data_IF_304562955602
#
_entry.id   IF_304562955602
#
_cell.length_a   1.000
_cell.length_b   1.000
_cell.length_c   1.000
_cell.angle_alpha   90.00
_cell.angle_beta   90.00
_cell.angle_gamma   90.00
#
_symmetry.space_group_name_H-M   'P 1'
#
loop_
_entity.id
_entity.type
_entity.pdbx_description
1 polymer ?
#
# COMPACT_ATOMS: atom_id res chain seq x y z
N UNK A 1 17.69 -2.37 -18.45
CA UNK A 1 16.36 -2.51 -18.76
C UNK A 1 15.55 -3.19 -17.46
N UNK A 2 14.09 -2.69 -17.95
CA UNK A 2 13.04 -2.67 -16.93
C UNK A 2 12.37 -4.61 -16.87
N UNK A 3 12.41 -5.19 -16.04
CA UNK A 3 11.37 -6.73 -15.98
C UNK A 3 10.06 -5.69 -15.71
N UNK A 4 9.04 -6.03 -16.56
CA UNK A 4 7.65 -5.35 -16.53
C UNK A 4 6.69 -7.21 -16.22
N UNK A 5 6.44 -6.86 -15.22
CA UNK A 5 5.61 -7.81 -14.28
C UNK A 5 4.43 -7.29 -14.72
N UNK A 6 3.45 -8.15 -15.15
CA UNK A 6 2.06 -7.84 -15.99
C UNK A 6 0.90 -9.17 -15.18
N UNK A 7 0.10 -8.28 -14.46
CA UNK A 7 -0.87 -8.68 -14.02
C UNK A 7 -2.25 -8.37 -14.74
N UNK A 8 -2.57 -9.44 -16.12
CA UNK A 8 -3.40 -9.26 -16.95
C UNK A 8 -4.83 -9.21 -16.46
N UNK A 9 -4.86 -9.75 -15.20
CA UNK A 9 -6.40 -9.38 -14.53
C UNK A 9 -6.82 -8.31 -13.67
N UNK A 10 -5.84 -7.38 -14.07
CA UNK A 10 -5.90 -6.31 -13.12
C UNK A 10 -7.10 -5.16 -13.84
N UNK A 11 -7.77 -4.81 -12.72
CA UNK A 11 -8.83 -3.91 -13.31
C UNK A 11 -10.11 -4.60 -14.17
N UNK A 12 -10.40 -5.82 -13.80
CA UNK A 12 -11.20 -6.27 -14.26
C UNK A 12 -10.96 -7.12 -15.83
N UNK A 13 -9.73 -7.57 -15.74
CA UNK A 13 -9.27 -7.99 -17.04
C UNK A 13 -8.85 -6.70 -18.29
N UNK A 14 -9.23 -5.44 -18.09
CA UNK A 14 -8.66 -4.16 -18.33
C UNK A 14 -7.44 -3.86 -18.72
N UNK A 15 -6.42 -5.03 -18.24
CA UNK A 15 -4.96 -3.99 -17.72
C UNK A 15 -4.21 -4.97 -19.17
N UNK A 16 -5.12 -6.66 -20.19
CA UNK A 16 -4.85 -7.34 -21.13
C UNK A 16 -4.83 -6.50 -22.35
N UNK A 17 -6.86 -5.44 -22.09
CA UNK A 17 -6.65 -4.83 -23.53
C UNK A 17 -5.42 -3.59 -23.63
N UNK A 18 -4.96 -3.02 -22.68
CA UNK A 18 -4.32 -1.65 -22.76
C UNK A 18 -3.12 -1.90 -22.75
N UNK A 19 -2.22 -2.75 -22.14
CA UNK A 19 -1.17 -3.10 -21.83
C UNK A 19 -0.20 -3.17 -23.37
N UNK A 20 -0.79 -3.78 -24.21
CA UNK A 20 -0.15 -3.68 -25.20
C UNK A 20 0.44 -2.27 -25.43
N UNK A 21 -0.38 -1.76 -26.07
CA UNK A 21 0.33 -0.57 -26.53
C UNK A 21 0.63 0.66 -25.61
N UNK A 22 0.75 0.38 -24.54
CA UNK A 22 1.12 1.38 -23.40
C UNK A 22 2.90 0.63 -23.95
N UNK A 23 3.40 -0.74 -23.58
CA UNK A 23 4.60 -1.42 -23.78
C UNK A 23 5.43 -0.61 -25.31
N UNK A 24 4.57 -0.90 -26.32
CA UNK A 24 5.16 -0.77 -27.55
C UNK A 24 5.51 1.11 -27.53
N UNK A 25 4.78 1.84 -27.07
CA UNK A 25 4.62 3.14 -26.69
C UNK A 25 6.66 2.98 -25.96
N UNK A 26 6.62 2.67 -24.88
CA UNK A 26 7.70 2.17 -24.04
C UNK A 26 8.75 2.50 -24.74
N UNK A 27 8.62 1.38 -25.32
CA UNK A 27 9.87 0.49 -26.17
C UNK A 27 10.40 1.56 -27.35
N UNK A 28 8.93 2.30 -28.38
CA UNK A 28 9.12 3.18 -29.27
C UNK A 28 9.95 4.52 -28.12
N UNK A 29 10.05 4.82 -26.91
CA UNK A 29 10.87 5.62 -26.49
C UNK A 29 11.77 5.71 -25.78
N UNK A 30 12.56 4.27 -26.47
CA UNK A 30 13.85 3.72 -26.00
C UNK A 30 14.36 2.95 -24.16
N UNK A 31 12.71 2.92 -23.65
CA UNK A 31 12.87 1.60 -22.30
C UNK A 31 13.02 0.41 -22.71
N UNK A 32 14.19 0.14 -22.63
CA UNK A 32 14.50 -1.48 -23.03
C UNK A 32 13.50 -2.40 -22.20
N UNK A 33 12.73 -3.40 -22.40
CA UNK A 33 11.59 -3.80 -21.48
C UNK A 33 11.86 -5.93 -21.60
N UNK A 34 12.08 -6.11 -20.62
CA UNK A 34 11.46 -7.59 -20.55
C UNK A 34 9.94 -7.98 -20.20
N UNK A 35 9.53 -8.68 -20.23
CA UNK A 35 7.74 -8.86 -20.09
C UNK A 35 7.30 -10.98 -19.34
N UNK A 36 6.85 -10.71 -18.26
CA UNK A 36 6.22 -11.70 -18.23
C UNK A 36 5.38 -11.32 -17.60
N UNK A 37 4.17 -12.39 -17.32
CA UNK A 37 2.74 -12.31 -16.97
C UNK A 37 2.81 -13.44 -16.10
N UNK A 38 1.67 -12.63 -15.01
CA UNK A 38 1.12 -13.53 -13.70
C UNK A 38 0.24 -14.32 -14.43
N UNK A 39 -0.50 -15.45 -13.83
CA UNK A 39 -1.48 -16.22 -13.69
C UNK A 39 -1.97 -16.61 -12.38
N UNK A 40 -1.55 -16.19 -11.71
CA UNK A 40 -1.89 -16.30 -10.09
C UNK A 40 -0.97 -15.46 -8.97
N UNK A 41 -2.21 -15.17 -8.07
CA UNK A 41 -1.83 -14.41 -6.93
C UNK A 41 -0.35 -14.93 -6.20
N UNK A 42 0.63 -14.30 -5.76
CA UNK A 42 2.15 -14.32 -5.17
C UNK A 42 2.62 -14.63 -6.61
N UNK A 43 2.32 -15.26 -8.00
CA UNK A 43 3.61 -15.28 -8.82
C UNK A 43 4.41 -13.77 -9.29
N UNK A 44 3.90 -12.98 -9.18
CA UNK A 44 4.77 -11.65 -9.31
C UNK A 44 5.78 -11.54 -8.17
N UNK A 45 5.05 -12.03 -7.11
CA UNK A 45 6.64 -11.87 -5.91
C UNK A 45 7.43 -12.88 -5.80
N UNK A 46 7.04 -14.29 -6.29
CA UNK A 46 8.34 -15.21 -6.70
C UNK A 46 9.20 -14.87 -7.97
N UNK A 47 8.25 -14.42 -9.75
CA UNK A 47 8.89 -14.03 -10.20
C UNK A 47 10.50 -12.52 -9.92
N UNK A 48 9.36 -11.62 -9.30
CA UNK A 48 10.24 -10.62 -8.76
C UNK A 48 11.61 -10.89 -7.89
N UNK A 49 11.42 -11.63 -7.09
CA UNK A 49 12.35 -12.53 -6.31
C UNK A 49 13.29 -13.17 -7.27
N UNK A 50 13.12 -13.99 -8.24
CA UNK A 50 13.48 -14.86 -8.80
C UNK A 50 14.85 -13.78 -9.40
N UNK A 51 14.40 -12.82 -9.96
CA UNK A 51 14.32 -11.88 -10.63
C UNK A 51 15.81 -11.29 -9.93
N UNK A 52 15.64 -10.70 -8.85
CA UNK A 52 16.36 -9.79 -7.91
C UNK A 52 17.76 -10.72 -7.36
N UNK A 53 17.27 -11.85 -7.72
CA UNK A 53 18.21 -12.86 -7.23
C UNK A 53 19.71 -13.11 -7.99
N UNK A 54 18.97 -12.91 -9.14
CA UNK A 54 19.76 -13.03 -10.64
C UNK A 54 20.29 -11.58 -11.17
N UNK A 55 20.10 -10.36 -10.14
CA UNK A 55 20.84 -9.54 -10.48
C UNK A 55 19.86 -8.46 -11.07
N UNK A 56 18.52 -8.49 -11.45
CA UNK A 56 17.96 -7.72 -11.93
C UNK A 56 17.47 -6.71 -10.76
N UNK A 57 17.64 -5.05 -11.54
CA UNK A 57 17.57 -4.34 -10.40
C UNK A 57 16.41 -3.11 -10.60
N UNK A 58 15.54 -3.34 -11.74
CA UNK A 58 14.72 -2.06 -12.49
C UNK A 58 13.45 -3.11 -12.83
N UNK A 59 12.60 -2.79 -12.31
CA UNK A 59 10.95 -3.60 -12.02
C UNK A 59 10.40 -2.18 -12.85
N UNK A 60 9.52 -3.19 -13.58
CA UNK A 60 7.89 -2.34 -14.04
C UNK A 60 6.54 -3.11 -13.11
N UNK A 61 6.08 -2.87 -12.41
CA UNK A 61 4.70 -3.30 -12.08
C UNK A 61 3.64 -2.94 -13.18
N UNK A 62 2.80 -3.76 -13.83
CA UNK A 62 1.84 -3.51 -14.61
C UNK A 62 0.67 -4.05 -14.15
N UNK A 63 -0.37 -3.11 -13.90
CA UNK A 63 -1.54 -3.65 -12.88
C UNK A 63 -1.83 -2.66 -12.18
N UNK A 64 -2.22 -3.20 -10.83
CA UNK A 64 -2.59 -1.89 -9.43
C UNK A 64 -1.99 -2.05 -8.13
N UNK A 65 -2.35 -1.26 -6.86
CA UNK A 65 -1.74 -1.83 -5.77
C UNK A 65 -1.14 -2.93 -5.58
N UNK A 66 -2.11 -4.06 -6.03
CA UNK A 66 -1.99 -5.44 -5.36
C UNK A 66 -0.32 -6.03 -6.32
N UNK A 67 -0.64 -5.54 -7.72
CA UNK A 67 0.65 -5.82 -8.22
C UNK A 67 1.77 -5.25 -7.52
N UNK A 68 1.58 -4.21 -7.23
CA UNK A 68 2.99 -3.11 -7.16
C UNK A 68 3.44 -4.28 -5.06
N UNK A 69 2.45 -4.28 -4.48
CA UNK A 69 2.59 -5.28 -3.63
C UNK A 69 3.14 -6.42 -3.82
N UNK A 70 2.57 -7.45 -4.57
CA UNK A 70 3.48 -8.77 -4.94
C UNK A 70 4.77 -8.22 -5.39
N UNK A 71 5.38 -7.23 -6.23
CA UNK A 71 6.38 -6.91 -6.73
C UNK A 71 7.15 -6.71 -5.01
N UNK A 72 6.97 -5.90 -4.74
CA UNK A 72 8.00 -5.30 -3.36
C UNK A 72 8.07 -6.54 -2.33
N UNK A 73 7.44 -7.34 -2.21
CA UNK A 73 7.17 -8.25 -1.28
C UNK A 73 8.21 -9.45 -2.14
N UNK A 74 8.39 -9.26 -2.89
CA UNK A 74 9.51 -10.33 -4.06
C UNK A 74 11.18 -9.61 -4.23
N UNK A 75 10.92 -8.39 -3.77
CA UNK A 75 12.32 -7.81 -3.12
C UNK A 75 12.95 -7.81 -2.16
N UNK A 76 12.03 -8.12 -0.95
CA UNK A 76 12.88 -8.08 -0.04
C UNK A 76 12.30 -9.40 0.71
N UNK A 77 13.31 -9.62 2.06
CA UNK A 77 14.35 -9.06 2.53
C UNK A 77 15.56 -9.25 2.06
N UNK A 78 15.77 -9.77 0.50
CA UNK A 78 16.68 -10.05 -0.16
C UNK A 78 17.81 -8.57 -0.71
N UNK A 79 16.52 -7.21 -0.71
CA UNK A 79 17.33 -6.12 -1.31
C UNK A 79 17.56 -5.05 0.11
N UNK A 80 17.64 -6.07 1.27
CA UNK A 80 18.28 -5.38 2.42
C UNK A 80 19.44 -5.95 2.45
N UNK A 81 20.25 -6.62 1.62
CA UNK A 81 22.11 -7.36 1.60
C UNK A 81 22.37 -6.03 0.86
N UNK A 82 23.12 -5.61 1.47
CA UNK A 82 24.10 -4.36 0.69
C UNK A 82 25.00 -5.42 -0.11
N UNK A 83 25.03 -5.57 -1.53
CA UNK A 83 25.22 -6.18 -2.84
C UNK A 83 26.51 -5.22 -3.20
N UNK A 84 26.71 -3.85 -3.27
CA UNK A 84 27.38 -3.28 -3.75
C UNK A 84 26.35 -1.52 -4.12
N UNK A 85 27.84 -0.77 -4.66
CA UNK A 85 26.69 0.38 -5.58
C UNK A 85 25.75 -0.31 -6.37
N UNK A 86 24.59 0.63 -6.47
CA UNK A 86 23.02 0.41 -7.06
C UNK A 86 22.37 -0.83 -6.73
N UNK A 87 22.73 -1.41 -5.44
CA UNK A 87 21.90 -2.32 -4.83
C UNK A 87 20.45 -1.65 -4.92
N UNK A 88 20.12 -0.81 -4.44
CA UNK A 88 18.76 -0.69 -4.42
C UNK A 88 17.98 -0.45 -5.34
N UNK A 89 16.88 -1.61 -5.66
CA UNK A 89 16.06 -1.62 -6.82
C UNK A 89 14.97 -0.36 -7.25
N UNK A 90 14.69 -0.41 -8.39
CA UNK A 90 14.01 0.30 -8.71
C UNK A 90 12.74 0.17 -9.10
N UNK A 91 11.79 0.78 -8.68
CA UNK A 91 10.33 -0.15 -9.23
C UNK A 91 9.54 1.84 -9.93
N UNK A 92 9.09 1.02 -11.20
CA UNK A 92 8.31 1.88 -11.93
C UNK A 92 7.08 0.91 -12.18
N UNK A 93 5.95 1.99 -12.15
CA UNK A 93 4.79 1.34 -12.04
C UNK A 93 3.67 1.95 -13.61
N UNK A 94 2.90 0.72 -13.75
CA UNK A 94 2.23 1.22 -15.20
C UNK A 94 0.53 0.44 -14.39
N UNK A 95 -0.57 2.01 -14.43
CA UNK A 95 -1.30 2.02 -13.57
C UNK A 95 -2.73 1.79 -14.24
N UNK A 96 -2.71 0.20 -14.45
CA UNK A 96 -3.72 -0.38 -15.28
C UNK A 96 -4.90 -1.41 -14.20
N UNK A 97 -4.42 -0.94 -12.76
CA UNK A 97 -5.48 -1.32 -12.45
C UNK A 97 -6.75 -0.38 -11.81
N UNK A 98 -7.57 -0.46 -10.99
CA UNK A 98 -8.47 0.06 -10.14
C UNK A 98 -8.07 1.53 -9.15
N UNK A 99 -7.63 0.87 -8.55
CA UNK A 99 -6.98 1.51 -7.24
C UNK A 99 -5.62 2.54 -7.25
N UNK A 100 -4.97 2.29 -7.84
CA UNK A 100 -3.66 2.93 -7.91
C UNK A 100 -3.34 4.50 -7.00
N UNK A 101 -3.54 3.55 -5.68
CA UNK A 101 -3.55 4.95 -4.75
C UNK A 101 -1.78 5.33 -4.21
N UNK A 102 -1.36 4.61 -4.31
CA UNK A 102 0.25 5.06 -3.76
C UNK A 102 0.62 6.25 -4.76
N UNK A 103 0.15 5.94 -6.44
CA UNK A 103 1.19 7.24 -7.54
C UNK A 103 0.39 8.25 -6.89
N UNK A 104 -0.87 8.98 -5.85
CA UNK A 104 -1.53 9.81 -6.04
C UNK A 104 -0.47 10.57 -5.32
N UNK A 105 0.57 10.56 -4.11
CA UNK A 105 1.60 10.84 -3.78
C UNK A 105 2.43 11.76 -4.76
N UNK A 106 2.06 11.48 -6.11
CA UNK A 106 3.69 12.61 -6.88
C UNK A 106 2.50 12.55 -8.42
N UNK A 107 1.60 13.23 -7.83
CA UNK A 107 0.49 13.62 -8.69
C UNK A 107 -0.17 13.47 -9.90
N UNK A 108 -1.01 12.51 -9.59
CA UNK A 108 -2.17 11.36 -10.21
C UNK A 108 -2.97 11.92 -11.28
N UNK A 109 -2.02 11.62 -12.46
CA UNK A 109 -2.89 12.07 -13.86
C UNK A 109 -2.60 10.41 -14.27
N UNK A 110 -2.80 9.57 -13.52
CA UNK A 110 -3.60 7.91 -14.04
C UNK A 110 -2.18 7.62 -15.43
N UNK A 111 -2.43 6.64 -15.79
CA UNK A 111 -1.10 5.70 -17.04
C UNK A 111 -0.62 7.13 -17.97
N UNK A 112 -0.89 8.24 -18.42
CA UNK A 112 0.23 9.06 -19.10
C UNK A 112 0.75 9.72 -18.12
N UNK A 113 0.46 10.28 -16.84
CA UNK A 113 1.94 10.52 -16.07
C UNK A 113 3.15 9.53 -15.99
N UNK A 114 2.66 8.34 -15.46
CA UNK A 114 3.11 7.08 -15.18
C UNK A 114 4.06 6.73 -16.59
N UNK A 115 3.51 6.74 -17.59
CA UNK A 115 4.31 7.21 -19.12
C UNK A 115 5.36 7.80 -19.15
N UNK A 116 5.36 9.29 -19.09
CA UNK A 116 5.73 10.30 -18.82
C UNK A 116 7.08 10.26 -18.02
N UNK A 117 7.08 10.01 -16.93
CA UNK A 117 8.00 9.45 -15.77
C UNK A 117 8.85 8.33 -16.02
N UNK A 118 8.30 7.22 -16.92
CA UNK A 118 9.46 6.23 -17.61
C UNK A 118 10.22 6.29 -18.76
N UNK A 119 9.79 7.24 -19.49
CA UNK A 119 10.01 8.19 -20.66
C UNK A 119 11.09 9.07 -19.90
N UNK A 120 11.05 9.68 -18.85
CA UNK A 120 11.62 10.68 -18.37
C UNK A 120 12.80 10.04 -17.58
N UNK A 121 12.83 9.01 -16.81
CA UNK A 121 13.04 8.60 -16.43
C UNK A 121 13.56 9.05 -15.15
N UNK A 122 12.51 9.74 -14.48
CA UNK A 122 12.40 10.57 -13.35
C UNK A 122 12.35 8.83 -12.34
N UNK A 123 13.35 9.14 -10.97
CA UNK A 123 12.78 8.74 -10.24
C UNK A 123 13.66 9.46 -8.26
N UNK A 124 12.98 8.66 -7.81
CA UNK A 124 12.74 9.41 -6.08
C UNK A 124 12.98 8.30 -5.41
N UNK A 125 13.48 8.74 -3.74
CA UNK A 125 14.12 7.35 -3.24
C UNK A 125 12.60 7.29 -2.31
N UNK A 126 12.45 5.97 -2.16
CA UNK A 126 11.37 5.77 -1.19
C UNK A 126 11.31 5.09 0.07
N UNK A 127 10.38 5.05 1.06
CA UNK A 127 10.57 4.62 2.10
C UNK A 127 10.19 3.34 2.22
N UNK A 128 10.09 1.86 2.32
CA UNK A 128 9.57 1.21 2.80
C UNK A 128 9.53 0.48 4.39
N UNK A 129 8.13 0.48 4.66
CA UNK A 129 7.55 -0.17 5.70
C UNK A 129 7.64 -1.65 5.91
N UNK A 130 8.03 -2.49 6.82
CA UNK A 130 8.38 -3.86 7.04
C UNK A 130 7.34 -4.23 8.84
N UNK A 131 6.41 -4.92 8.40
CA UNK A 131 5.43 -5.55 9.18
C UNK A 131 6.25 -6.83 9.35
N UNK A 132 6.79 -6.97 10.63
CA UNK A 132 7.32 -8.25 11.39
C UNK A 132 5.85 -9.02 12.25
N UNK A 133 6.05 -10.47 11.81
CA UNK A 133 4.24 -11.05 12.36
C UNK A 133 5.17 -12.12 12.49
N UNK A 134 4.50 -12.94 13.78
CA UNK A 134 5.02 -14.08 14.04
C UNK A 134 5.31 -15.01 12.93
N UNK A 135 4.96 -15.47 11.63
CA UNK A 135 4.66 -16.00 10.71
C UNK A 135 6.20 -15.99 9.93
N UNK A 136 6.43 -14.54 10.49
CA UNK A 136 8.00 -14.01 9.02
C UNK A 136 7.75 -12.12 8.81
N UNK A 137 7.81 -11.92 7.94
CA UNK A 137 7.48 -10.54 7.72
C UNK A 137 7.03 -9.98 6.36
N UNK A 138 6.43 -8.94 6.26
CA UNK A 138 6.19 -8.12 4.92
C UNK A 138 6.38 -7.13 4.89
N UNK A 139 6.21 -6.40 3.44
CA UNK A 139 6.85 -5.16 2.98
C UNK A 139 6.06 -4.46 2.47
N UNK A 140 5.86 -3.30 2.72
CA UNK A 140 4.71 -2.23 1.90
C UNK A 140 4.91 -0.65 1.80
N UNK A 141 4.48 -0.12 0.60
CA UNK A 141 5.12 1.32 0.38
C UNK A 141 4.05 2.87 0.62
N UNK A 142 2.83 1.93 1.01
CA UNK A 142 1.55 2.84 0.96
C UNK A 142 0.72 2.79 2.17
N UNK A 143 0.17 1.84 3.04
CA UNK A 143 -0.52 2.10 4.00
C UNK A 143 -1.03 0.35 4.46
N UNK A 144 -0.75 0.29 5.95
CA UNK A 144 -1.11 -0.41 6.26
C UNK A 144 -2.66 0.18 7.59
N UNK A 145 -3.42 -0.58 7.70
CA UNK A 145 -5.00 -0.16 8.85
C UNK A 145 -5.39 -1.02 9.20
N UNK A 146 -5.68 -1.16 10.12
CA UNK A 146 -6.65 -2.21 11.48
C UNK A 146 -7.78 -1.72 12.08
N UNK A 147 -8.95 -2.21 12.10
CA UNK A 147 -10.14 -1.63 12.62
C UNK A 147 -11.20 -1.70 11.64
N UNK A 148 -11.69 -0.68 11.40
CA UNK A 148 -13.02 0.07 10.60
C UNK A 148 -12.54 -0.47 8.82
N UNK A 149 -11.23 0.50 9.02
CA UNK A 149 -11.19 0.33 7.25
C UNK A 149 -11.09 -1.11 6.75
N UNK A 150 -10.02 -2.18 7.57
CA UNK A 150 -9.38 -3.68 7.21
C UNK A 150 -10.91 -4.36 7.37
N UNK A 151 -11.67 -4.17 8.30
CA UNK A 151 -13.27 -4.90 8.04
C UNK A 151 -14.39 -4.69 6.86
N UNK A 152 -14.10 -3.39 6.38
CA UNK A 152 -14.86 -3.05 5.02
C UNK A 152 -14.25 -3.65 4.14
N UNK A 153 -12.69 -3.64 3.57
CA UNK A 153 -12.30 -3.98 2.95
C UNK A 153 -12.41 -5.58 2.62
N UNK A 154 -11.88 -6.45 3.72
CA UNK A 154 -12.31 -7.93 4.35
C UNK A 154 -13.89 -8.20 3.41
N UNK A 155 -14.93 -7.31 4.06
CA UNK A 155 -16.43 -7.76 4.02
C UNK A 155 -16.43 -7.45 2.66
N UNK A 156 -15.81 -6.56 1.78
CA UNK A 156 -16.07 -5.96 0.15
C UNK A 156 -15.05 -7.21 -0.65
N UNK A 157 -13.86 -8.12 -0.13
CA UNK A 157 -13.44 -9.05 -0.90
C UNK A 157 -14.08 -10.35 -0.84
N UNK A 158 -14.59 -10.43 0.88
CA UNK A 158 -15.33 -11.78 0.90
C UNK A 158 -16.96 -11.52 -0.04
N UNK A 159 -17.57 -10.68 0.04
CA UNK A 159 -19.18 -10.95 -0.73
C UNK A 159 -19.08 -9.85 -1.93
N UNK A 160 -18.34 -8.95 -1.94
CA UNK A 160 -19.07 -8.00 -3.32
C UNK A 160 -17.68 -7.34 -4.50
N UNK A 161 -16.66 -8.72 -3.97
CA UNK A 161 -15.58 -8.41 -4.79
C UNK A 161 -16.13 -8.24 -7.09
N UNK A 162 -17.35 -8.62 -7.41
CA UNK A 162 -17.32 -8.36 -8.26
C UNK A 162 -18.29 -7.47 -8.55
N UNK A 163 -18.55 -6.70 -7.36
CA UNK A 163 -19.93 -5.60 -7.28
C UNK A 163 -19.54 -4.54 -7.44
N UNK A 164 -18.40 -3.99 -8.12
CA UNK A 164 -17.99 -2.69 -8.63
C UNK A 164 -18.05 -1.22 -7.24
N UNK A 165 -18.49 -0.39 -7.79
CA UNK A 165 -18.25 0.92 -7.21
C UNK A 165 -19.58 0.41 -5.91
N UNK A 166 -20.62 -0.47 -6.76
CA UNK A 166 -21.72 -0.63 -5.44
C UNK A 166 -21.50 -1.72 -4.42
N UNK A 167 -20.66 -2.34 -4.82
CA UNK A 167 -20.15 -3.63 -4.07
C UNK A 167 -19.64 -2.41 -2.74
N UNK A 168 -18.73 -1.42 -2.94
CA UNK A 168 -18.02 -0.78 -1.96
C UNK A 168 -19.09 -0.03 -1.30
N UNK A 169 -19.79 0.74 -1.58
CA UNK A 169 -20.70 1.44 -1.17
C UNK A 169 -21.76 0.59 0.27
N UNK A 170 -22.06 -0.52 -0.66
CA UNK A 170 -23.21 -1.62 0.22
C UNK A 170 -21.80 -2.31 1.84
N UNK A 171 -20.34 -2.62 1.45
CA UNK A 171 -19.44 -2.74 2.33
C UNK A 171 -19.17 -1.69 3.18
N UNK A 172 -19.26 -0.78 3.14
CA UNK A 172 -19.63 0.49 3.93
C UNK A 172 -20.38 0.44 4.77
N UNK A 173 -21.78 0.61 4.29
CA UNK A 173 -22.77 0.75 4.84
C UNK A 173 -22.95 -0.39 6.10
N UNK A 174 -22.65 -2.31 5.51
CA UNK A 174 -22.71 -2.84 6.41
C UNK A 174 -21.74 -3.02 7.38
N UNK A 175 -20.45 -2.24 7.05
CA UNK A 175 -19.54 -1.82 7.88
C UNK A 175 -20.05 -0.63 9.11
N UNK A 176 -20.84 0.17 8.86
CA UNK A 176 -21.08 1.18 9.72
C UNK A 176 -22.25 0.35 10.31
N UNK A 177 -23.16 -0.55 10.01
CA UNK A 177 -24.12 -1.55 10.88
C UNK A 177 -23.26 -2.34 12.14
N UNK A 178 -22.35 -2.43 11.60
CA UNK A 178 -21.27 -3.90 12.21
C UNK A 178 -20.12 -2.91 12.67
N UNK A 179 -19.84 -1.91 13.06
CA UNK A 179 -19.12 -0.42 13.73
C UNK A 179 -18.58 -1.50 15.26
N UNK A 180 -17.42 -1.70 15.36
CA UNK A 180 -16.86 -2.36 16.40
C UNK A 180 -15.59 -1.17 16.31
N UNK A 181 -15.79 -0.55 18.06
CA UNK A 181 -14.46 -0.03 18.85
C UNK A 181 -13.97 -0.74 19.52
N UNK A 182 -12.62 -1.40 18.87
CA UNK A 182 -11.58 -2.12 19.72
C UNK A 182 -10.18 -1.83 19.77
N UNK A 183 -10.15 -2.25 21.09
CA UNK A 183 -8.31 -1.80 21.32
C UNK A 183 -7.36 -2.71 20.38
N UNK A 184 -6.61 -2.14 19.78
CA UNK A 184 -5.42 -2.39 19.39
C UNK A 184 -3.82 -1.65 19.81
N UNK A 185 -3.69 -2.46 21.20
CA UNK A 185 -2.67 -2.64 21.70
C UNK A 185 -1.05 -2.16 21.13
N UNK A 186 -0.80 -0.60 20.92
CA UNK A 186 0.79 -0.03 20.37
C UNK A 186 1.29 0.57 21.18
N UNK A 187 2.58 0.54 20.74
CA UNK A 187 3.89 1.46 21.73
C UNK A 187 3.88 2.46 20.41
N UNK A 188 4.20 3.53 20.12
CA UNK A 188 5.24 4.48 19.15
C UNK A 188 6.61 4.65 19.81
N UNK A 189 7.65 4.55 19.36
CA UNK A 189 8.64 4.26 19.38
C UNK A 189 8.83 5.62 20.11
N UNK A 190 9.67 5.51 21.46
CA UNK A 190 9.93 6.57 22.29
C UNK A 190 8.90 6.70 23.60
N UNK A 191 7.71 6.04 23.38
CA UNK A 191 6.67 5.86 24.40
C UNK A 191 7.09 4.89 25.79
N UNK A 192 6.61 5.20 26.61
CA UNK A 192 6.84 4.38 27.58
C UNK A 192 5.56 3.18 27.83
N UNK A 193 4.95 3.47 27.77
CA UNK A 193 3.25 2.32 27.43
C UNK A 193 2.79 1.87 26.45
N UNK A 194 2.15 0.50 26.58
CA UNK A 194 1.04 0.50 25.16
C UNK A 194 -0.08 1.19 25.22
N UNK A 195 -0.25 2.07 24.19
CA UNK A 195 -1.74 2.78 23.98
C UNK A 195 -3.16 1.39 24.16
N UNK A 196 -3.68 1.29 25.15
CA UNK A 196 -4.86 0.26 24.97
C UNK A 196 -6.35 0.61 24.93
N UNK A 197 -6.50 2.55 24.59
CA UNK A 197 -7.78 2.74 23.83
C UNK A 197 -8.43 2.61 22.87
N UNK A 198 -9.64 2.05 22.92
CA UNK A 198 -10.80 1.78 21.95
C UNK A 198 -10.70 2.66 20.66
N UNK A 199 -10.38 2.43 19.58
CA UNK A 199 -10.29 3.36 18.46
C UNK A 199 -11.44 3.04 17.38
N UNK A 200 -11.70 3.60 16.35
CA UNK A 200 -12.56 3.12 15.00
C UNK A 200 -11.35 2.28 14.48
N UNK A 201 -10.43 2.76 14.09
CA UNK A 201 -8.98 2.62 13.09
C UNK A 201 -7.69 2.99 14.09
N UNK A 202 -6.79 2.48 13.43
CA UNK A 202 -5.27 2.65 13.27
C UNK A 202 -4.50 2.58 11.74
N UNK A 203 -4.19 3.43 11.26
CA UNK A 203 -3.24 3.14 10.28
C UNK A 203 -1.56 3.50 10.10
N UNK A 204 -1.01 2.89 9.87
CA UNK A 204 0.34 3.09 9.47
C UNK A 204 1.10 2.91 8.27
N UNK A 205 1.46 4.73 8.09
CA UNK A 205 1.47 5.33 6.56
C UNK A 205 2.79 5.47 6.24
N UNK A 206 3.15 5.16 4.96
CA UNK A 206 4.15 5.40 4.26
C UNK A 206 3.90 6.91 3.00
N UNK A 207 2.63 6.66 2.27
CA UNK A 207 1.99 7.45 1.53
C UNK A 207 0.59 8.02 1.91
N UNK A 208 0.01 8.86 1.38
CA UNK A 208 -1.28 9.90 2.08
C UNK A 208 -2.45 9.15 1.58
N UNK A 209 -2.15 8.21 0.52
CA UNK A 209 -4.20 8.14 0.28
C UNK A 209 -4.12 6.35 0.31
N UNK A 210 -5.48 6.17 0.39
CA UNK A 210 -5.87 4.74 0.35
C UNK A 210 -7.47 4.60 -0.66
N UNK A 211 -7.57 3.40 -0.82
CA UNK A 211 -8.51 3.45 -1.48
C UNK A 211 -8.94 4.26 -3.15
N UNK A 212 -8.02 4.82 -3.21
CA UNK A 212 -8.23 5.73 -4.52
C UNK A 212 -8.13 6.87 -4.27
N UNK A 213 -8.92 7.61 -3.41
CA UNK A 213 -8.59 9.20 -3.01
C UNK A 213 -9.00 9.38 -1.51
N UNK A 214 -9.19 8.55 -1.09
CA UNK A 214 -9.26 8.92 0.64
C UNK A 214 -7.94 9.20 1.13
N UNK A 215 -7.71 10.32 1.56
CA UNK A 215 -6.77 11.27 2.01
C UNK A 215 -6.62 10.52 3.62
N UNK A 216 -5.91 9.63 3.94
CA UNK A 216 -5.65 9.58 5.14
C UNK A 216 -4.70 9.69 5.94
N UNK A 217 -3.68 10.06 5.79
CA UNK A 217 -2.50 10.51 6.32
C UNK A 217 -1.65 11.79 5.53
N UNK A 218 -2.26 13.00 5.96
CA UNK A 218 -2.06 13.98 4.87
C UNK A 218 -0.66 14.75 5.35
N UNK A 219 -0.43 14.24 6.06
CA UNK A 219 1.43 14.70 6.64
C UNK A 219 2.34 13.55 6.05
N UNK A 220 1.83 12.67 5.25
CA UNK A 220 2.81 11.67 4.94
C UNK A 220 3.89 12.22 3.95
N UNK A 221 4.97 11.21 4.21
CA UNK A 221 5.91 11.55 3.38
C UNK A 221 6.56 10.61 2.81
N UNK A 222 6.89 10.07 1.50
CA UNK A 222 7.27 8.79 1.59
C UNK A 222 8.80 8.04 1.48
N UNK A 223 9.74 9.25 1.76
CA UNK A 223 11.45 9.80 1.76
C UNK A 223 11.61 10.31 3.24
N UNK A 224 11.29 10.40 3.82
CA UNK A 224 11.21 11.16 5.53
C UNK A 224 11.54 10.24 6.59
N UNK A 225 12.33 8.86 6.51
CA UNK A 225 12.82 7.84 7.28
C UNK A 225 11.41 7.90 8.32
N UNK A 226 10.16 7.91 8.44
CA UNK A 226 9.37 7.68 9.55
C UNK A 226 7.86 7.24 8.99
N UNK A 227 7.28 6.72 9.75
CA UNK A 227 5.86 5.95 9.68
C UNK A 227 5.13 6.97 10.18
N UNK A 228 3.89 7.57 9.34
CA UNK A 228 3.00 8.32 9.55
C UNK A 228 1.77 7.53 10.37
N UNK A 229 1.66 7.45 11.58
CA UNK A 229 0.99 7.03 12.19
C UNK A 229 -0.43 8.10 12.77
N UNK A 230 -1.79 7.21 12.51
CA UNK A 230 -2.80 7.97 12.74
C UNK A 230 -4.12 7.07 13.56
N UNK A 231 -4.50 7.14 14.51
CA UNK A 231 -5.49 6.94 15.19
C UNK A 231 -6.58 8.03 15.17
N UNK A 232 -7.80 7.30 14.91
CA UNK A 232 -8.89 7.59 15.06
C UNK A 232 -9.58 6.98 15.85
N UNK A 233 -9.93 7.69 17.19
CA UNK A 233 -10.77 6.91 18.43
C UNK A 233 -12.46 6.63 18.31
N UNK A 234 -12.56 6.63 19.13
CA UNK A 234 -13.88 6.32 19.36
C UNK A 234 -15.19 6.60 18.99
N UNK A 235 -15.13 7.37 17.35
CA UNK A 235 -16.20 7.95 16.96
C UNK A 235 -17.55 6.92 17.06
N UNK A 236 -18.55 7.52 17.39
CA UNK A 236 -19.84 6.81 16.71
C UNK A 236 -20.69 6.70 15.29
N UNK A 237 -21.38 5.81 14.73
CA UNK A 237 -22.07 5.56 14.05
C UNK A 237 -22.47 7.23 12.97
N UNK A 238 -23.03 7.60 13.97
CA UNK A 238 -23.62 9.44 13.49
C UNK A 238 -22.17 10.23 12.98
N UNK A 239 -21.68 10.15 14.26
CA UNK A 239 -20.28 10.90 13.92
C UNK A 239 -19.72 10.50 13.30
N UNK A 240 -19.06 9.18 12.35
CA UNK A 240 -18.41 8.73 11.59
C UNK A 240 -19.26 9.54 10.32
N UNK A 241 -20.55 9.43 10.40
CA UNK A 241 -21.26 9.58 8.74
C UNK A 241 -21.03 11.19 8.32
N UNK A 242 -21.03 11.72 9.63
CA UNK A 242 -21.00 13.31 9.37
C UNK A 242 -19.24 13.77 8.86
N UNK A 243 -18.85 13.16 9.43
CA UNK A 243 -16.86 13.39 9.34
C UNK A 243 -16.47 12.51 7.97
N UNK A 244 -17.34 11.33 7.08
CA UNK A 244 -17.19 10.86 6.31
C UNK A 244 -16.20 11.78 5.09
N UNK A 245 -16.84 13.25 4.77
CA UNK A 245 -16.02 14.10 3.86
C UNK A 245 -14.43 13.74 4.81
N UNK A 246 -14.24 14.19 5.70
CA UNK A 246 -13.13 14.98 6.43
C UNK A 246 -11.84 13.25 5.73
N UNK A 247 -12.19 11.90 5.20
CA UNK A 247 -11.70 10.74 5.03
C UNK A 247 -10.97 11.34 3.28
N UNK A 248 -11.88 12.15 2.79
CA UNK A 248 -10.96 12.49 1.39
C UNK A 248 -10.44 14.03 1.38
N UNK A 249 -10.49 14.64 2.52
CA UNK A 249 -10.07 15.93 2.31
C UNK A 249 -8.82 16.10 3.39
N UNK A 250 -8.44 14.72 3.97
CA UNK A 250 -7.78 14.49 5.40
C UNK A 250 -8.16 15.36 6.54
N UNK A 251 -8.99 15.98 6.61
CA UNK A 251 -9.68 17.07 7.58
C UNK A 251 -9.65 16.31 8.81
N UNK A 252 -10.30 14.92 8.56
CA UNK A 252 -10.45 13.77 9.79
C UNK A 252 -9.09 13.67 11.05
N UNK A 253 -8.33 14.33 10.35
CA UNK A 253 -6.86 14.43 11.36
C UNK A 253 -7.33 15.50 12.43
N UNK A 254 -8.12 16.59 11.86
CA UNK A 254 -8.45 17.63 13.04
C UNK A 254 -8.93 16.97 13.79
N UNK A 255 -10.15 16.28 14.05
CA UNK A 255 -11.23 16.09 15.00
C UNK A 255 -10.44 15.72 15.97
N UNK A 256 -11.33 15.71 16.94
CA UNK A 256 -10.87 15.97 18.54
C UNK A 256 -10.15 14.34 19.10
N UNK A 257 -10.96 13.59 17.99
CA UNK A 257 -10.75 12.06 18.45
C UNK A 257 -9.80 11.46 17.83
N UNK A 258 -9.20 12.07 16.90
CA UNK A 258 -8.20 11.86 15.72
C UNK A 258 -6.82 12.29 16.68
N UNK A 259 -5.03 11.26 16.54
CA UNK A 259 -4.29 11.31 16.57
C UNK A 259 -3.42 11.17 15.42
N UNK A 260 -2.32 12.02 15.52
CA UNK A 260 -1.35 12.11 14.23
C UNK A 260 -0.17 11.89 15.07
N UNK A 261 1.22 10.87 15.08
CA UNK A 261 2.35 10.52 15.27
C UNK A 261 3.06 10.79 14.39
N UNK A 262 4.86 10.79 14.15
CA UNK A 262 5.35 10.46 13.27
C UNK A 262 6.38 9.21 14.15
N UNK A 263 6.63 8.17 13.69
CA UNK A 263 7.26 7.33 14.40
C UNK A 263 8.71 6.70 13.60
N UNK A 264 9.55 6.23 13.51
CA UNK A 264 10.46 5.44 13.40
C UNK A 264 9.90 3.18 13.05
N UNK A 265 9.57 3.49 14.03
CA UNK A 265 8.79 2.40 15.01
C UNK A 265 7.38 1.94 15.60
N UNK A 266 6.80 1.15 15.31
CA UNK A 266 5.66 1.30 15.87
C UNK A 266 5.65 -0.29 16.81
N UNK A 267 5.16 -1.17 17.59
CA UNK A 267 5.35 -2.06 18.26
C UNK A 267 3.57 -2.47 19.08
N UNK A 268 3.18 -3.90 18.66
CA UNK A 268 2.21 -4.29 19.14
C UNK A 268 2.13 -5.56 20.29
N UNK A 269 1.23 -5.29 20.92
CA UNK A 269 1.32 -6.20 22.40
C UNK A 269 -0.60 -7.04 22.10
N UNK A 270 -0.40 -7.81 20.87
CA UNK A 270 -1.75 -8.46 20.42
C UNK A 270 -1.93 -9.84 21.32
N UNK A 271 -2.98 -9.97 21.88
CA UNK A 271 -3.41 -11.95 22.51
C UNK A 271 -3.49 -12.90 21.34
N UNK A 272 -3.72 -12.16 19.43
CA UNK A 272 -4.00 -13.50 18.64
C UNK A 272 -3.72 -12.48 17.09
N UNK A 273 -4.18 -13.29 16.16
CA UNK A 273 -4.26 -12.41 14.85
C UNK A 273 -4.95 -11.87 14.85
N UNK A 274 -4.90 -10.04 14.04
CA UNK A 274 -5.90 -9.65 13.80
C UNK A 274 -6.17 -8.99 12.67
N UNK A 275 -7.47 -8.98 11.81
CA UNK A 275 -7.81 -8.65 10.30
C UNK A 275 -7.19 -7.44 10.21
N UNK A 276 -6.37 -7.08 9.21
CA UNK A 276 -5.88 -5.89 8.71
C UNK A 276 -5.87 -5.81 6.80
N UNK A 277 -5.61 -4.27 6.56
CA UNK A 277 -5.41 -4.32 4.96
C UNK A 277 -4.29 -3.28 5.20
N UNK A 278 -3.41 -4.10 3.96
CA UNK A 278 -2.21 -4.00 3.52
C UNK A 278 -2.04 -3.42 1.86
N UNK A 279 -1.65 -2.43 1.74
CA UNK A 279 -1.50 -1.73 -0.02
C UNK A 279 -2.88 -2.69 -0.60
N UNK A 280 -4.07 -2.21 0.18
CA UNK A 280 -4.81 -3.02 -0.73
C UNK A 280 -5.35 -4.40 -0.26
N UNK A 281 -4.61 -5.40 0.27
CA UNK A 281 -4.71 -6.69 0.41
C UNK A 281 -5.15 -6.68 2.14
N UNK A 282 -5.73 -7.74 2.22
CA UNK A 282 -7.05 -7.89 3.80
C UNK A 282 -6.22 -9.86 3.42
N UNK A 283 -5.82 -9.26 5.07
CA UNK A 283 -4.73 -10.23 5.77
C UNK A 283 -5.15 -10.09 6.76
N UNK A 284 -5.03 -11.56 7.89
CA UNK A 284 -5.02 -11.98 9.50
C UNK A 284 -4.04 -12.20 9.68
N UNK A 285 -2.90 -11.56 10.79
CA UNK A 285 -1.49 -11.84 11.07
C UNK A 285 -1.75 -11.70 12.61
N UNK A 286 -0.90 -12.22 13.34
CA UNK A 286 -0.58 -11.92 14.32
C UNK A 286 0.87 -10.84 14.32
N UNK A 287 0.88 -9.15 14.38
CA UNK A 287 1.33 -8.32 14.36
C UNK A 287 2.42 -7.92 15.54
N UNK A 288 3.72 -7.80 15.19
CA UNK A 288 4.36 -7.64 16.60
C UNK A 288 5.31 -6.11 16.47
N UNK A 289 5.65 -5.67 15.33
CA UNK A 289 6.00 -4.59 15.17
C UNK A 289 6.40 -4.12 13.58
N UNK A 290 5.85 -2.69 13.28
CA UNK A 290 6.08 -2.11 12.32
C UNK A 290 7.41 -1.22 11.75
N UNK A 291 8.80 -1.02 11.45
CA UNK A 291 9.92 -0.45 11.16
C UNK A 291 9.46 0.29 9.59
N UNK A 292 10.51 1.01 9.75
CA UNK A 292 10.71 1.92 8.46
C UNK A 292 12.21 1.41 8.03
N UNK A 293 11.86 1.51 6.62
CA UNK A 293 13.14 1.22 5.88
C UNK A 293 14.15 2.23 5.10
N UNK A 294 14.44 3.09 5.41
CA UNK A 294 14.71 4.46 5.11
C UNK A 294 15.39 4.53 3.81
N UNK A 295 14.93 5.17 1.98
CA UNK A 295 15.42 5.08 0.63
C UNK A 295 15.08 3.60 0.47
N UNK A 296 14.77 2.65 1.16
CA UNK A 296 15.12 1.17 0.38
C UNK A 296 14.78 0.80 -1.05
N UNK A 297 14.01 1.63 -1.55
CA UNK A 297 13.29 1.82 -3.01
C UNK A 297 13.51 3.00 -3.73
N UNK A 298 13.78 3.20 -5.14
CA UNK A 298 13.73 3.90 -6.08
C UNK A 298 12.62 4.01 -6.63
N UNK A 299 11.45 4.90 -6.79
CA UNK A 299 10.15 4.69 -7.44
C UNK A 299 10.09 5.58 -8.35
N UNK A 300 9.73 5.32 -9.53
CA UNK A 300 9.48 5.78 -10.54
C UNK A 300 8.08 6.85 -10.99
N UNK A 301 8.25 8.00 -10.77
CA UNK A 301 7.07 9.20 -10.49
C UNK A 301 7.42 10.61 -11.25
#
# INVERSE_FOLDING_TARGET
>A
MFLAIINPAAGGGRCRKLVGPALERLRAGGIALETIETHASGEATRIAREAYARGQRKFLAVGGDGTSYEVVNGLYPDALVPTGEGSVPTLGFLPLGTGNSFLRDFDDQGVEHAMQALLGRRSRACDVLRLTHREGTLHYINLLSVGFSADVNILRQRRFKNAGTLGYWVSIFLGLAQLKRRPFPVRVAGEGEFDRRPCLFLSFNNSKFTGGTMMIAPAAATDDGLIDFIRWGPIGRAGLVRNLGGLYDGTHVKHRLAESKKASRIEFDLEGPIDLMVDGEALTLHCEAIDVLPGALKVVV
#
